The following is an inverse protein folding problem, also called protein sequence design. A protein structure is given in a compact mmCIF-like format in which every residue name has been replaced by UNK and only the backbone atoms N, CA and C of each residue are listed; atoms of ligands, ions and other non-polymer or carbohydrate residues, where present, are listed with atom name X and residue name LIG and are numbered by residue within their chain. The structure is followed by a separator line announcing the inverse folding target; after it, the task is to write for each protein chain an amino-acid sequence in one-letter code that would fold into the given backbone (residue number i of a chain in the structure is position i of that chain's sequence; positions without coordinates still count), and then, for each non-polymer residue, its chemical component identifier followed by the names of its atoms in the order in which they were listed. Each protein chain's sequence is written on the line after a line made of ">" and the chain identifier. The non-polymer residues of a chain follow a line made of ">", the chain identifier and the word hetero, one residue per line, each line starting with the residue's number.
data_IF_597454174442
#
_entry.id   IF_597454174442
#
_cell.length_a   1.000
_cell.length_b   1.000
_cell.length_c   1.000
_cell.angle_alpha   90.00
_cell.angle_beta   90.00
_cell.angle_gamma   90.00
#
_symmetry.space_group_name_H-M   'P 1'
#
loop_
_entity.id
_entity.type
_entity.pdbx_description
1 polymer ?
#
# COMPACT_ATOMS: atom_id res chain seq x y z
N UNK A 1 -76.65 -31.93 15.77
CA UNK A 1 -76.54 -32.95 17.08
C UNK A 1 -75.18 -32.20 17.64
N UNK A 2 -75.36 -31.21 18.10
CA UNK A 2 -75.44 -30.98 19.85
C UNK A 2 -73.67 -31.76 20.58
N UNK A 3 -73.08 -31.25 20.75
CA UNK A 3 -72.11 -30.12 21.68
C UNK A 3 -71.63 -31.44 23.12
N UNK A 4 -70.37 -30.75 23.59
CA UNK A 4 -70.05 -31.09 24.61
C UNK A 4 -69.12 -31.95 25.27
N UNK A 5 -67.38 -32.06 25.53
CA UNK A 5 -67.39 -30.95 26.58
C UNK A 5 -66.95 -32.08 27.87
N UNK A 6 -65.91 -32.64 28.17
CA UNK A 6 -65.21 -32.41 29.37
C UNK A 6 -64.05 -33.37 30.27
N UNK A 7 -62.64 -32.76 30.46
CA UNK A 7 -61.84 -33.98 30.78
C UNK A 7 -60.44 -33.67 30.65
N UNK A 8 -60.09 -32.43 32.16
CA UNK A 8 -59.22 -31.65 32.36
C UNK A 8 -57.66 -32.70 32.51
N UNK A 9 -56.25 -32.14 32.06
CA UNK A 9 -55.13 -31.83 33.13
C UNK A 9 -54.43 -30.86 32.67
N UNK A 10 -53.76 -30.23 33.47
CA UNK A 10 -52.85 -29.35 32.77
C UNK A 10 -51.31 -29.73 33.56
N UNK A 11 -50.39 -29.19 32.28
CA UNK A 11 -48.74 -29.71 32.81
C UNK A 11 -47.92 -28.47 31.78
N UNK A 12 -47.56 -27.24 33.01
CA UNK A 12 -46.88 -26.16 31.82
C UNK A 12 -45.72 -26.97 31.69
N UNK A 13 -44.92 -26.45 30.79
CA UNK A 13 -43.44 -26.83 30.62
C UNK A 13 -43.12 -25.51 29.88
N UNK A 14 -41.92 -25.43 30.24
CA UNK A 14 -41.42 -24.34 30.71
C UNK A 14 -40.55 -24.44 29.32
N UNK A 15 -40.20 -23.34 28.28
CA UNK A 15 -39.54 -23.34 27.14
C UNK A 15 -38.97 -21.91 27.43
N UNK A 16 -39.15 -21.39 27.73
CA UNK A 16 -38.25 -19.83 27.80
C UNK A 16 -37.13 -20.16 26.49
N UNK A 17 -36.91 -19.50 25.30
CA UNK A 17 -35.85 -19.49 24.29
C UNK A 17 -34.36 -19.12 25.11
N UNK A 18 -33.21 -19.41 24.70
CA UNK A 18 -32.00 -19.23 25.09
C UNK A 18 -32.02 -17.56 25.04
N UNK A 19 -32.13 -16.60 25.78
CA UNK A 19 -31.13 -15.00 25.79
C UNK A 19 -29.86 -15.69 25.78
N UNK A 20 -29.43 -15.50 24.72
CA UNK A 20 -27.75 -15.95 24.26
C UNK A 20 -27.21 -15.21 25.66
N UNK A 21 -26.98 -15.37 26.82
CA UNK A 21 -26.05 -15.15 27.52
C UNK A 21 -24.83 -13.45 27.05
N UNK A 22 -25.20 -12.10 27.79
CA UNK A 22 -23.74 -11.70 27.33
C UNK A 22 -23.24 -12.15 27.80
N UNK A 23 -21.76 -12.58 27.45
CA UNK A 23 -20.59 -12.11 27.60
C UNK A 23 -20.14 -11.27 28.23
N UNK A 24 -20.05 -10.59 29.66
CA UNK A 24 -19.12 -9.79 30.37
C UNK A 24 -17.78 -10.70 30.64
N UNK A 25 -17.02 -10.20 29.23
CA UNK A 25 -15.51 -11.14 29.47
C UNK A 25 -14.63 -9.43 29.53
N UNK A 26 -13.95 -9.64 30.49
CA UNK A 26 -13.14 -7.89 31.09
C UNK A 26 -11.69 -7.84 29.87
N UNK A 27 -11.50 -7.32 28.83
CA UNK A 27 -10.37 -7.46 28.29
C UNK A 27 -10.21 -6.98 27.15
N UNK A 28 -9.95 -5.56 26.62
CA UNK A 28 -9.68 -5.00 25.39
C UNK A 28 -10.58 -4.66 24.66
N UNK A 29 -11.20 -3.59 25.06
CA UNK A 29 -12.78 -2.37 23.95
C UNK A 29 -11.65 -2.92 23.21
N UNK A 30 -11.93 -2.71 21.71
CA UNK A 30 -11.41 -2.52 20.73
C UNK A 30 -11.45 -0.94 20.71
N UNK A 31 -10.05 -0.22 21.23
CA UNK A 31 -9.90 1.35 20.73
C UNK A 31 -10.60 1.42 18.92
N UNK A 32 -11.10 2.00 19.33
CA UNK A 32 -11.45 2.49 17.99
C UNK A 32 -10.54 3.33 17.48
N UNK A 33 -9.33 2.65 16.15
CA UNK A 33 -8.49 2.83 15.69
C UNK A 33 -8.76 4.49 14.84
N UNK A 34 -8.34 5.62 15.34
CA UNK A 34 -8.49 6.77 14.31
C UNK A 34 -8.37 6.61 13.09
N UNK A 35 -9.68 7.06 12.43
CA UNK A 35 -9.81 6.89 11.12
C UNK A 35 -8.96 7.65 10.49
N UNK A 36 -7.90 7.15 10.03
CA UNK A 36 -6.84 8.17 9.27
C UNK A 36 -7.25 8.56 8.02
N UNK A 37 -6.95 9.67 8.06
CA UNK A 37 -7.56 10.33 6.81
C UNK A 37 -7.00 9.96 5.61
N UNK A 38 -8.25 10.20 4.95
CA UNK A 38 -8.13 9.40 3.27
C UNK A 38 -7.05 10.53 2.57
N UNK A 39 -5.97 9.52 1.80
CA UNK A 39 -4.52 10.00 1.17
C UNK A 39 -5.39 11.33 -0.09
N UNK A 40 -5.11 12.51 0.38
CA UNK A 40 -5.14 13.25 -0.43
C UNK A 40 -4.15 14.28 -1.24
N UNK A 41 -4.30 13.55 -2.80
CA UNK A 41 -3.00 13.78 -3.76
C UNK A 41 -2.83 15.45 -3.93
N UNK A 42 -2.02 15.92 -4.29
CA UNK A 42 -1.31 17.68 -4.02
C UNK A 42 -1.15 17.69 -5.19
N UNK A 43 -0.74 16.38 -6.53
CA UNK A 43 -0.07 16.88 -7.75
C UNK A 43 -0.63 15.53 -8.40
N UNK A 44 0.07 15.56 -9.77
CA UNK A 44 -0.31 14.94 -10.52
C UNK A 44 0.98 13.55 -10.11
N UNK A 45 0.57 12.80 -10.40
CA UNK A 45 1.90 11.08 -10.20
C UNK A 45 2.96 11.47 -11.14
N UNK A 46 3.98 10.90 -10.40
CA UNK A 46 4.96 10.48 -11.18
C UNK A 46 5.19 9.02 -11.47
N UNK A 47 5.24 9.13 -13.13
CA UNK A 47 5.35 7.74 -13.86
C UNK A 47 6.65 7.23 -13.93
N UNK A 48 7.15 6.40 -13.09
CA UNK A 48 8.26 5.84 -12.78
C UNK A 48 8.26 4.06 -13.89
N UNK A 49 9.01 3.91 -14.95
CA UNK A 49 9.43 3.00 -15.57
C UNK A 49 10.35 1.84 -14.24
N UNK A 50 9.59 0.88 -14.32
CA UNK A 50 10.85 -0.33 -13.24
C UNK A 50 10.86 -1.74 -14.45
N UNK A 51 12.51 -1.49 -13.98
CA UNK A 51 12.80 -3.19 -14.84
C UNK A 51 13.28 -3.94 -14.00
N UNK A 52 13.16 -5.06 -14.00
CA UNK A 52 13.97 -6.48 -13.39
C UNK A 52 15.29 -5.86 -12.98
N UNK A 53 16.13 -4.98 -13.48
CA UNK A 53 17.52 -3.84 -13.21
C UNK A 53 16.91 -2.70 -12.41
N UNK A 54 17.85 -2.41 -11.42
CA UNK A 54 17.81 -1.26 -10.56
C UNK A 54 17.65 0.18 -11.13
N UNK A 55 16.72 0.92 -10.89
CA UNK A 55 17.54 2.02 -12.19
C UNK A 55 16.65 3.24 -10.92
N UNK A 56 17.46 4.30 -11.21
CA UNK A 56 17.49 5.36 -10.09
C UNK A 56 16.44 6.76 -10.61
N UNK A 57 15.54 7.62 -10.00
CA UNK A 57 15.00 8.70 -10.52
C UNK A 57 15.32 9.41 -9.56
N UNK A 58 15.81 10.58 -9.85
CA UNK A 58 15.28 11.99 -9.99
C UNK A 58 13.81 12.73 -10.22
N UNK A 59 12.89 12.94 -8.32
CA UNK A 59 11.76 13.05 -8.42
C UNK A 59 12.11 14.58 -7.22
N UNK A 60 10.78 15.36 -7.29
CA UNK A 60 10.93 16.84 -7.12
C UNK A 60 8.79 16.23 -5.77
N UNK A 61 9.76 16.10 -4.63
CA UNK A 61 8.04 16.63 -3.96
C UNK A 61 7.36 17.55 -3.68
N UNK A 62 6.48 17.95 -4.14
CA UNK A 62 5.26 18.87 -3.99
C UNK A 62 5.39 19.44 -2.71
N UNK A 63 5.53 20.92 -2.72
CA UNK A 63 5.34 21.59 -1.05
C UNK A 63 4.23 21.20 -0.43
N UNK A 64 4.53 21.18 0.96
CA UNK A 64 3.44 21.04 1.86
C UNK A 64 2.62 18.99 2.11
N UNK A 65 3.41 18.58 1.18
CA UNK A 65 3.18 17.38 1.24
C UNK A 65 4.22 16.53 2.49
N UNK A 66 3.44 15.65 3.00
CA UNK A 66 4.11 14.64 4.18
C UNK A 66 3.88 13.13 3.83
N UNK A 67 3.39 13.08 2.64
CA UNK A 67 3.11 11.43 2.25
C UNK A 67 2.98 10.88 0.61
N UNK A 68 3.37 9.65 0.19
CA UNK A 68 3.02 9.31 -0.92
C UNK A 68 2.73 8.04 -0.78
N UNK A 69 1.52 7.46 -2.12
CA UNK A 69 0.90 6.46 -2.47
C UNK A 69 1.92 6.16 -3.73
N UNK A 70 2.12 4.46 -3.85
CA UNK A 70 2.72 4.19 -5.02
C UNK A 70 1.31 2.95 -5.38
N UNK A 71 1.05 2.82 -6.87
CA UNK A 71 0.48 1.72 -7.69
C UNK A 71 0.84 1.25 -8.41
N UNK A 72 1.04 -0.03 -8.71
CA UNK A 72 1.67 -1.35 -8.84
C UNK A 72 0.72 -1.35 -10.26
N UNK A 73 0.97 -1.06 -11.29
CA UNK A 73 0.19 -2.12 -12.64
C UNK A 73 0.24 -3.16 -13.07
N UNK A 74 1.57 -3.50 -12.42
CA UNK A 74 2.39 -4.95 -13.35
C UNK A 74 1.81 -6.02 -12.65
N UNK A 75 0.94 -6.88 -13.34
CA UNK A 75 0.07 -7.82 -13.09
C UNK A 75 1.36 -9.21 -13.27
N UNK A 76 2.33 -9.27 -13.42
CA UNK A 76 3.49 -10.17 -13.35
C UNK A 76 4.47 -10.03 -12.76
N UNK A 77 4.92 -8.54 -11.78
CA UNK A 77 5.78 -8.71 -11.03
C UNK A 77 5.66 -7.48 -9.86
N UNK A 78 6.01 -7.90 -9.06
CA UNK A 78 6.23 -6.81 -7.54
C UNK A 78 6.90 -5.15 -8.14
N UNK A 79 7.11 -4.32 -7.36
CA UNK A 79 7.68 -3.48 -7.36
C UNK A 79 8.55 -3.03 -6.36
N UNK A 80 9.88 -2.88 -5.70
CA UNK A 80 10.52 -2.82 -4.91
C UNK A 80 10.95 -1.03 -5.25
N UNK A 81 11.07 -0.41 -4.19
CA UNK A 81 11.16 1.10 -4.24
C UNK A 81 11.99 1.51 -3.20
N UNK A 82 13.06 2.56 -3.00
CA UNK A 82 14.38 2.92 -1.68
C UNK A 82 14.23 3.96 -1.74
N UNK A 83 14.34 4.69 -1.45
CA UNK A 83 14.82 6.31 -1.23
C UNK A 83 16.21 6.02 -0.93
N UNK A 84 17.41 6.41 -1.68
CA UNK A 84 19.01 6.48 -1.65
C UNK A 84 19.42 7.80 -1.48
N UNK A 85 20.66 7.59 -0.86
CA UNK A 85 21.53 8.72 -0.99
C UNK A 85 22.37 9.10 -2.09
N UNK A 86 22.86 9.61 -2.58
CA UNK A 86 23.85 10.61 -3.38
C UNK A 86 25.14 9.77 -3.16
N UNK A 87 25.83 8.84 -3.80
CA UNK A 87 27.27 9.15 -3.50
C UNK A 87 27.92 9.68 -4.12
N UNK A 88 27.84 10.21 -5.10
CA UNK A 88 28.64 11.12 -5.80
C UNK A 88 28.05 12.83 -5.91
N UNK A 89 28.48 13.76 -6.96
CA UNK A 89 27.19 14.84 -7.19
C UNK A 89 26.26 13.91 -8.01
N UNK A 90 24.86 14.65 -7.91
CA UNK A 90 23.73 14.29 -9.09
C UNK A 90 24.15 14.60 -10.13
N UNK A 91 23.83 13.97 -11.08
CA UNK A 91 23.89 13.82 -12.60
C UNK A 91 22.84 13.28 -13.03
N UNK A 92 21.77 14.16 -13.66
CA UNK A 92 20.59 13.10 -14.31
C UNK A 92 20.19 13.75 -15.80
N UNK A 93 19.55 12.94 -16.36
CA UNK A 93 18.96 12.99 -17.96
C UNK A 93 17.71 13.09 -17.71
N UNK A 94 16.85 14.09 -18.75
CA UNK A 94 15.56 14.18 -18.59
C UNK A 94 14.97 12.74 -18.88
N UNK A 95 13.74 12.12 -18.57
CA UNK A 95 12.96 10.96 -19.55
C UNK A 95 11.80 11.73 -19.75
N UNK A 96 10.94 11.08 -20.64
CA UNK A 96 10.05 10.90 -21.71
C UNK A 96 8.59 11.57 -20.30
N UNK A 97 9.09 11.28 -19.04
CA UNK A 97 7.91 10.96 -18.09
C UNK A 97 8.42 12.52 -17.26
N UNK A 98 6.78 13.62 -17.35
CA UNK A 98 7.18 15.00 -16.89
C UNK A 98 7.75 14.79 -15.61
N UNK A 99 8.43 15.62 -14.98
CA UNK A 99 9.17 15.62 -13.38
C UNK A 99 9.69 14.91 -12.92
N UNK A 100 10.04 13.51 -13.81
CA UNK A 100 11.40 12.50 -13.83
C UNK A 100 12.36 12.23 -14.55
N UNK A 101 13.31 12.68 -13.63
CA UNK A 101 15.04 12.84 -14.58
C UNK A 101 15.63 11.25 -13.88
N UNK A 102 16.26 10.84 -15.16
CA UNK A 102 17.21 9.66 -14.72
C UNK A 102 18.36 9.84 -14.29
N UNK A 103 18.74 9.14 -12.68
CA UNK A 103 19.49 9.23 -12.20
C UNK A 103 20.96 8.89 -13.40
N UNK A 104 22.08 9.26 -13.30
CA UNK A 104 23.40 8.84 -14.50
C UNK A 104 24.70 8.57 -13.44
N UNK A 105 24.44 9.32 -12.06
CA UNK A 105 25.99 9.75 -11.11
C UNK A 105 25.69 8.12 -10.47
N UNK A 106 26.58 7.86 -9.64
CA UNK A 106 26.33 6.70 -9.03
C UNK A 106 25.80 7.02 -7.80
N UNK A 107 24.93 6.16 -7.30
CA UNK A 107 24.12 5.57 -6.23
C UNK A 107 23.86 4.64 -5.82
N UNK A 108 23.11 4.37 -4.29
CA UNK A 108 22.82 3.00 -3.79
C UNK A 108 22.31 2.95 -4.64
N UNK A 109 21.57 1.32 -4.35
CA UNK A 109 20.17 0.85 -5.55
C UNK A 109 19.36 -0.13 -4.33
N UNK A 110 18.63 -0.11 -4.71
CA UNK A 110 17.21 -1.02 -4.48
C UNK A 110 17.71 -2.53 -4.74
N UNK A 111 17.25 -3.45 -3.52
CA UNK A 111 17.52 -4.88 -3.94
C UNK A 111 16.50 -5.86 -3.70
N UNK A 112 16.11 -7.23 -4.20
CA UNK A 112 14.82 -7.57 -4.18
C UNK A 112 14.24 -7.90 -2.46
N UNK A 113 15.46 -8.04 -1.75
CA UNK A 113 15.12 -7.65 0.45
C UNK A 113 14.93 -6.18 0.78
N UNK A 114 15.47 -5.22 -0.32
CA UNK A 114 15.19 -4.16 0.00
C UNK A 114 14.41 -2.78 0.00
N UNK A 115 13.97 -1.85 0.94
CA UNK A 115 12.94 -1.06 0.29
C UNK A 115 11.48 -1.59 0.67
N UNK A 116 10.19 -0.18 0.41
CA UNK A 116 8.97 -0.83 -0.11
C UNK A 116 8.63 -1.80 -1.01
N UNK A 117 7.81 -2.68 -0.84
CA UNK A 117 7.18 -3.79 -1.77
C UNK A 117 5.72 -3.69 -2.53
N UNK A 118 5.54 -2.85 -3.24
CA UNK A 118 4.48 -2.99 -3.89
C UNK A 118 4.04 -4.06 -5.05
N UNK A 119 3.17 -4.99 -3.77
CA UNK A 119 2.30 -5.64 -4.84
C UNK A 119 2.01 -5.64 -6.22
N UNK A 120 1.65 -6.57 -7.13
CA UNK A 120 1.18 -6.75 -8.27
C UNK A 120 -0.62 -6.11 -8.11
N UNK A 121 -1.27 -6.72 -7.28
CA UNK A 121 -2.65 -7.08 -6.94
C UNK A 121 -3.32 -6.43 -5.66
N UNK A 122 -2.37 -5.53 -5.08
CA UNK A 122 -3.02 -5.08 -3.92
C UNK A 122 -2.38 -3.37 -3.77
N UNK A 123 -3.06 -2.08 -4.30
CA UNK A 123 -2.83 -0.98 -4.86
C UNK A 123 -3.13 0.10 -3.90
N UNK A 124 -2.61 -0.34 -2.61
CA UNK A 124 -2.75 0.31 -1.26
C UNK A 124 -1.90 -0.01 -0.48
N UNK A 125 -0.20 0.56 -0.16
CA UNK A 125 0.17 0.31 0.47
C UNK A 125 0.47 1.79 1.16
N UNK A 126 -0.60 1.76 2.99
CA UNK A 126 -1.30 3.19 3.40
C UNK A 126 0.08 4.05 4.04
N UNK A 127 1.24 3.51 3.76
CA UNK A 127 2.68 4.23 4.53
C UNK A 127 3.19 5.32 3.89
N UNK A 128 2.80 6.15 4.08
CA UNK A 128 4.06 7.67 4.38
C UNK A 128 5.40 7.52 4.24
N UNK A 129 5.82 7.58 4.20
CA UNK A 129 7.58 7.83 4.75
C UNK A 129 8.09 9.41 3.78
N UNK A 130 8.20 10.20 5.26
CA UNK A 130 9.17 11.44 5.23
C UNK A 130 10.20 11.30 3.99
N UNK A 131 10.53 12.29 3.38
CA UNK A 131 11.73 12.75 2.68
C UNK A 131 13.14 12.13 3.97
N UNK A 132 13.90 10.86 3.61
CA UNK A 132 15.11 10.87 4.00
C UNK A 132 15.77 11.90 3.46
N UNK A 133 16.11 12.60 2.10
CA UNK A 133 17.20 13.56 1.81
C UNK A 133 16.05 14.97 2.03
N UNK A 134 16.95 15.76 3.08
CA UNK A 134 16.61 17.27 3.12
C UNK A 134 16.23 17.85 1.63
N UNK A 135 15.06 18.58 1.70
CA UNK A 135 14.59 19.49 0.29
C UNK A 135 13.88 18.52 -0.18
N UNK A 136 13.70 19.38 -1.21
CA UNK A 136 12.56 18.58 -2.13
C UNK A 136 12.89 18.09 -3.10
N UNK A 137 14.00 17.31 -3.38
CA UNK A 137 14.45 16.78 -4.58
C UNK A 137 14.73 15.02 -3.47
N UNK A 138 14.42 14.36 -4.14
CA UNK A 138 14.30 13.03 -3.66
C UNK A 138 15.01 11.72 -5.28
N UNK A 139 16.22 11.13 -4.54
CA UNK A 139 16.94 10.15 -5.45
C UNK A 139 15.79 8.63 -4.89
N UNK A 140 14.86 7.87 -5.81
CA UNK A 140 14.74 6.56 -5.28
C UNK A 140 14.83 5.37 -6.78
N UNK A 141 15.19 4.76 -5.66
CA UNK A 141 15.65 3.55 -6.33
C UNK A 141 14.76 2.74 -6.68
N UNK A 142 14.37 2.26 -7.82
CA UNK A 142 12.96 1.07 -8.33
C UNK A 142 13.06 -0.18 -9.24
N UNK A 143 12.74 -0.97 -8.63
CA UNK A 143 13.03 -2.32 -9.48
C UNK A 143 12.04 -3.36 -9.57
N UNK A 144 11.73 -4.38 -10.65
CA UNK A 144 10.86 -5.51 -10.37
C UNK A 144 11.49 -6.34 -9.74
N UNK A 145 10.65 -6.99 -9.00
CA UNK A 145 11.02 -8.38 -8.38
C UNK A 145 9.54 -9.56 -8.63
N UNK A 146 10.36 -11.07 -9.18
CA UNK A 146 9.41 -11.58 -9.70
C UNK A 146 8.70 -12.38 -8.09
N UNK A 147 7.22 -12.14 -8.70
CA UNK A 147 6.04 -12.67 -7.85
C UNK A 147 6.33 -13.81 -7.29
N UNK A 148 5.80 -14.73 -5.83
CA UNK A 148 6.35 -16.06 -5.46
C UNK A 148 5.73 -17.32 -6.11
N UNK A 149 5.73 -17.85 -6.69
CA UNK A 149 4.52 -19.11 -6.90
C UNK A 149 4.68 -18.60 -8.61
N UNK A 150 5.06 -17.89 -9.27
CA UNK A 150 4.83 -17.34 -10.97
C UNK A 150 5.85 -17.50 -11.17
N UNK A 151 6.41 -16.94 -12.74
CA UNK A 151 7.28 -17.15 -13.37
C UNK A 151 8.29 -15.92 -12.93
N UNK A 152 9.82 -16.66 -12.56
CA UNK A 152 11.18 -16.00 -12.26
C UNK A 152 11.30 -15.21 -13.61
N UNK A 153 11.35 -15.25 -14.59
CA UNK A 153 12.01 -14.76 -15.68
C UNK A 153 11.03 -13.17 -15.73
N UNK A 154 11.63 -11.94 -15.60
CA UNK A 154 11.14 -11.08 -15.62
C UNK A 154 12.26 -9.96 -16.47
N UNK A 155 13.14 -10.56 -16.81
CA UNK A 155 14.27 -10.17 -17.53
C UNK A 155 14.11 -8.95 -18.64
N UNK A 156 12.89 -9.31 -19.28
CA UNK A 156 12.35 -8.66 -20.63
C UNK A 156 11.47 -7.34 -19.94
N UNK A 157 11.09 -7.39 -18.95
CA UNK A 157 9.67 -7.04 -18.20
C UNK A 157 10.14 -5.24 -18.15
N UNK A 158 9.24 -4.41 -18.77
CA UNK A 158 9.14 -3.01 -18.57
C UNK A 158 7.64 -2.34 -17.72
N UNK A 159 7.46 -2.24 -16.28
CA UNK A 159 6.32 -1.72 -15.79
C UNK A 159 6.04 -0.79 -15.45
N UNK A 160 5.14 0.31 -15.67
CA UNK A 160 4.81 1.62 -15.33
C UNK A 160 4.16 1.58 -13.33
N UNK A 161 4.90 2.28 -12.87
CA UNK A 161 4.92 2.46 -11.54
C UNK A 161 4.53 4.01 -11.30
N UNK A 162 3.25 3.95 -10.60
CA UNK A 162 2.69 5.49 -9.81
C UNK A 162 3.37 5.68 -8.82
N UNK A 163 3.56 7.27 -8.90
CA UNK A 163 4.02 7.41 -7.51
C UNK A 163 3.44 8.70 -7.57
N UNK A 164 2.45 8.98 -6.51
CA UNK A 164 1.22 10.50 -5.83
C UNK A 164 1.90 10.88 -4.90
N UNK A 165 2.35 11.80 -4.59
CA UNK A 165 2.28 12.75 -3.52
C UNK A 165 1.51 13.16 -2.37
N UNK A 166 1.26 13.71 -1.60
CA UNK A 166 -0.21 14.00 -0.67
C UNK A 166 0.10 14.38 0.51
N UNK A 167 -1.41 14.43 1.29
CA UNK A 167 -1.39 14.55 2.45
C UNK A 167 -2.40 13.51 3.16
N UNK A 168 -2.40 12.93 4.42
CA UNK A 168 -3.17 11.68 4.80
C UNK A 168 -2.68 10.68 4.50
N UNK A 169 -3.09 9.22 4.95
CA UNK A 169 -2.41 8.15 5.26
C UNK A 169 -1.94 7.50 6.48
#
# INVERSE_FOLDING_TARGET
>A
MRLAIFGAVALALVGATPARAQATANGFEAVASPAMPPFMRAADPFLLPATSTPQQYLITQPEKTASYRGVNSCLMADVRIKTVKASAPITSTPTPYPGVSKVTSPTATVSEMTGTRFMARWGEWLGSTPNPMGGQQRIISIMLVPIPGTSTDISGLTCIFELGYGNGG
#
